data_IF_295236964783
#
_entry.id   IF_295236964783
#
_cell.length_a   1.000
_cell.length_b   1.000
_cell.length_c   1.000
_cell.angle_alpha   90.00
_cell.angle_beta   90.00
_cell.angle_gamma   90.00
#
_symmetry.space_group_name_H-M   'P 1'
#
loop_
_entity.id
_entity.type
_entity.pdbx_description
1 polymer ?
#
# COMPACT_ATOMS: atom_id res chain seq x y z
N UNK A 1 46.12 -54.18 -0.88
CA UNK A 1 46.38 -55.05 0.07
C UNK A 1 45.78 -55.16 1.76
N UNK A 2 45.09 -56.09 1.50
CA UNK A 2 44.44 -56.45 2.91
C UNK A 2 43.80 -55.27 4.08
N UNK A 3 42.46 -55.55 4.51
CA UNK A 3 42.28 -55.26 5.77
C UNK A 3 42.28 -56.21 6.96
N UNK A 4 42.67 -54.99 7.79
CA UNK A 4 41.52 -55.67 8.78
C UNK A 4 41.05 -54.80 10.07
N UNK A 5 39.88 -54.75 9.85
CA UNK A 5 39.16 -54.67 11.43
C UNK A 5 39.05 -55.31 12.59
N UNK A 6 38.74 -54.80 13.81
CA UNK A 6 38.70 -55.93 15.04
C UNK A 6 37.72 -54.69 15.53
N UNK A 7 36.45 -55.37 16.35
CA UNK A 7 35.34 -55.26 17.46
C UNK A 7 35.62 -54.94 18.56
N UNK A 8 35.03 -54.48 19.37
CA UNK A 8 34.33 -54.00 20.51
C UNK A 8 34.10 -55.54 21.70
N UNK A 9 34.15 -55.17 22.88
CA UNK A 9 33.13 -54.44 23.18
C UNK A 9 32.91 -54.06 25.18
N UNK A 10 31.93 -53.26 25.30
CA UNK A 10 31.34 -53.52 26.66
C UNK A 10 32.18 -52.90 28.28
N UNK A 11 31.03 -51.79 28.55
CA UNK A 11 31.01 -51.33 30.10
C UNK A 11 30.25 -49.63 30.01
N UNK A 12 28.98 -49.54 30.66
CA UNK A 12 28.22 -48.32 30.95
C UNK A 12 28.49 -47.89 31.97
N UNK A 13 27.51 -47.32 32.89
CA UNK A 13 27.79 -45.89 32.12
C UNK A 13 27.99 -44.68 33.23
N UNK A 14 27.90 -43.58 33.29
CA UNK A 14 28.24 -42.24 34.07
C UNK A 14 27.14 -41.65 34.45
N UNK A 15 26.81 -41.28 35.82
CA UNK A 15 25.57 -40.31 35.99
C UNK A 15 25.49 -38.74 35.95
N UNK A 16 24.61 -38.55 35.41
CA UNK A 16 24.64 -36.70 35.02
C UNK A 16 24.01 -36.72 36.94
N UNK A 17 24.81 -35.33 37.27
CA UNK A 17 24.85 -34.51 38.62
C UNK A 17 23.88 -32.95 38.08
N UNK A 18 23.27 -32.58 38.70
CA UNK A 18 22.22 -31.46 38.97
C UNK A 18 22.95 -30.24 39.32
N UNK A 19 22.96 -29.14 38.74
CA UNK A 19 23.60 -27.92 39.09
C UNK A 19 22.42 -26.73 38.92
N UNK A 20 21.86 -25.71 39.96
CA UNK A 20 20.91 -25.09 40.04
C UNK A 20 20.92 -23.48 39.49
N UNK A 21 19.87 -23.05 39.37
CA UNK A 21 19.02 -21.86 38.82
C UNK A 21 20.53 -20.45 39.65
N UNK A 22 20.10 -19.50 38.28
CA UNK A 22 19.57 -18.01 38.20
C UNK A 22 20.14 -17.46 37.06
N UNK A 23 19.05 -17.13 36.47
CA UNK A 23 19.00 -16.06 35.12
C UNK A 23 17.68 -15.52 35.19
N UNK A 24 17.26 -14.17 35.82
CA UNK A 24 16.69 -12.93 35.49
C UNK A 24 16.23 -13.01 34.39
N UNK A 25 14.90 -13.69 34.04
CA UNK A 25 14.81 -13.34 32.28
C UNK A 25 13.83 -11.85 32.64
N UNK A 26 14.10 -11.00 32.17
CA UNK A 26 13.61 -10.02 31.95
C UNK A 26 12.05 -10.29 31.05
N UNK A 27 11.34 -10.10 31.38
CA UNK A 27 9.85 -10.48 30.46
C UNK A 27 9.70 -8.79 29.90
N UNK A 28 9.95 -8.54 29.15
CA UNK A 28 10.14 -6.99 28.37
C UNK A 28 8.92 -7.40 27.84
N UNK A 29 7.88 -6.90 27.76
CA UNK A 29 6.65 -7.50 27.18
C UNK A 29 6.84 -6.93 26.11
N UNK A 30 6.95 -7.05 24.97
CA UNK A 30 6.98 -6.21 23.85
C UNK A 30 5.55 -6.14 23.10
N UNK A 31 4.43 -5.36 23.94
CA UNK A 31 2.98 -5.04 23.55
C UNK A 31 2.83 -4.00 23.90
N UNK A 32 3.76 -2.71 23.53
CA UNK A 32 3.62 -1.11 23.36
C UNK A 32 4.49 -0.35 22.35
N UNK A 33 4.82 -1.08 21.20
CA UNK A 33 5.40 -0.68 20.42
C UNK A 33 4.73 -0.30 18.82
N UNK A 34 3.26 -0.42 19.00
CA UNK A 34 3.14 1.02 18.37
C UNK A 34 3.99 1.84 18.51
N UNK A 35 4.58 2.50 17.36
CA UNK A 35 5.16 3.60 17.72
C UNK A 35 4.14 4.87 18.39
N UNK A 36 4.36 5.27 19.79
CA UNK A 36 2.64 5.39 20.22
C UNK A 36 2.99 7.52 19.99
N UNK A 37 3.77 7.70 18.86
CA UNK A 37 3.77 8.90 18.29
C UNK A 37 3.62 9.40 17.20
N UNK A 38 2.86 8.17 16.13
CA UNK A 38 2.84 8.15 15.00
C UNK A 38 1.44 8.91 15.08
N UNK A 39 1.44 10.50 14.10
CA UNK A 39 -0.21 11.43 13.40
C UNK A 39 -0.05 10.57 12.28
N UNK A 40 -0.96 9.52 12.70
CA UNK A 40 -1.99 9.08 11.50
C UNK A 40 -2.97 10.44 10.73
N UNK A 41 -3.49 9.89 9.62
CA UNK A 41 -4.37 10.78 9.24
C UNK A 41 -5.58 10.58 9.35
N UNK A 42 -6.35 11.94 9.58
CA UNK A 42 -7.97 11.67 9.85
C UNK A 42 -8.73 10.39 9.51
N UNK A 43 -8.60 10.05 8.75
CA UNK A 43 -9.98 9.08 7.67
C UNK A 43 -9.42 7.55 8.63
N UNK A 44 -8.03 7.53 8.83
CA UNK A 44 -7.40 6.45 9.04
C UNK A 44 -8.37 6.17 10.49
N UNK A 45 -7.90 7.57 11.49
CA UNK A 45 -8.44 7.64 12.84
C UNK A 45 -10.09 7.06 12.53
N UNK A 46 -10.27 7.71 11.83
CA UNK A 46 -12.63 7.49 11.92
C UNK A 46 -12.08 6.13 11.77
N UNK A 47 -11.64 5.46 10.68
CA UNK A 47 -11.86 3.97 9.96
C UNK A 47 -11.21 3.17 11.05
N UNK A 48 -9.90 3.17 12.01
CA UNK A 48 -10.09 2.57 13.11
C UNK A 48 -11.36 1.94 14.15
N UNK A 49 -12.43 3.19 14.16
CA UNK A 49 -12.97 3.33 15.33
C UNK A 49 -14.19 2.29 14.77
N UNK A 50 -14.71 1.92 13.22
CA UNK A 50 -15.81 1.35 12.40
C UNK A 50 -15.29 0.10 12.41
N UNK A 51 -15.98 -1.04 12.53
CA UNK A 51 -15.87 -2.06 12.90
C UNK A 51 -15.82 -2.64 11.25
N UNK A 52 -16.56 -1.77 10.07
CA UNK A 52 -16.30 -2.38 8.50
C UNK A 52 -17.16 -3.69 8.39
N UNK A 53 -18.00 -4.50 9.01
CA UNK A 53 -18.92 -5.18 8.81
C UNK A 53 -20.09 -4.64 8.08
N UNK A 54 -20.18 -5.85 7.13
CA UNK A 54 -21.21 -5.80 5.89
C UNK A 54 -22.55 -6.34 6.20
N UNK A 55 -23.83 -5.39 6.63
CA UNK A 55 -24.87 -5.73 6.82
C UNK A 55 -25.61 -6.28 5.92
N UNK A 56 -26.11 -8.09 6.04
CA UNK A 56 -26.93 -8.84 5.38
C UNK A 56 -28.70 -8.40 5.54
N UNK A 57 -29.07 -8.55 4.37
CA UNK A 57 -30.72 -8.48 4.37
C UNK A 57 -31.03 -9.90 5.06
N UNK A 58 -31.94 -10.37 5.59
CA UNK A 58 -32.50 -11.38 5.77
C UNK A 58 -32.90 -12.43 4.36
N UNK A 59 -32.05 -13.87 4.50
CA UNK A 59 -33.04 -14.22 3.23
C UNK A 59 -34.42 -15.17 3.79
N UNK A 60 -35.28 -14.69 2.80
CA UNK A 60 -36.90 -15.31 3.03
C UNK A 60 -36.65 -17.11 3.10
N UNK A 61 -35.82 -17.80 2.67
CA UNK A 61 -35.96 -19.11 1.94
C UNK A 61 -35.40 -19.90 3.22
N UNK A 62 -34.01 -19.41 3.91
CA UNK A 62 -32.94 -19.77 4.59
C UNK A 62 -33.23 -19.42 6.25
N UNK A 63 -33.69 -18.38 6.34
CA UNK A 63 -33.43 -17.64 7.95
C UNK A 63 -34.73 -17.83 8.55
N UNK A 64 -34.41 -19.29 9.17
CA UNK A 64 -35.96 -19.68 9.95
C UNK A 64 -35.34 -19.40 12.17
N UNK A 65 -35.38 -18.32 12.06
CA UNK A 65 -35.40 -17.21 13.24
C UNK A 65 -36.01 -16.03 13.09
N UNK A 66 -36.60 -15.51 14.24
CA UNK A 66 -37.38 -14.34 14.24
C UNK A 66 -36.78 -12.86 14.02
N UNK A 67 -37.30 -12.05 14.05
CA UNK A 67 -36.84 -10.40 13.33
C UNK A 67 -35.52 -10.15 14.31
N UNK A 68 -35.49 -10.49 15.94
CA UNK A 68 -34.75 -10.17 16.47
C UNK A 68 -33.27 -11.20 16.80
N UNK A 69 -33.38 -12.29 16.00
CA UNK A 69 -32.09 -13.45 16.13
C UNK A 69 -31.39 -13.09 14.71
N UNK A 70 -30.55 -14.01 14.50
CA UNK A 70 -28.79 -13.83 13.50
C UNK A 70 -29.01 -15.29 13.02
N UNK A 71 -29.57 -15.93 11.87
CA UNK A 71 -27.94 -17.12 11.62
C UNK A 71 -27.11 -16.90 10.63
N UNK A 72 -26.21 -17.87 10.40
CA UNK A 72 -25.19 -17.79 9.57
C UNK A 72 -25.23 -17.35 8.24
N UNK A 73 -27.25 -17.28 7.55
CA UNK A 73 -27.09 -16.38 6.25
C UNK A 73 -27.61 -14.99 6.44
N UNK A 74 -27.68 -14.39 7.21
CA UNK A 74 -28.38 -13.16 8.02
C UNK A 74 -27.17 -12.50 8.85
N UNK A 75 -26.15 -12.72 9.44
CA UNK A 75 -25.50 -12.17 10.25
C UNK A 75 -24.28 -11.14 9.34
N UNK A 76 -23.71 -10.26 9.89
CA UNK A 76 -22.85 -9.43 8.81
C UNK A 76 -21.80 -10.40 8.58
N UNK A 77 -21.44 -9.48 7.43
CA UNK A 77 -20.08 -10.49 7.07
C UNK A 77 -18.77 -9.70 7.18
N UNK A 78 -17.88 -10.01 7.11
CA UNK A 78 -16.16 -9.30 7.71
C UNK A 78 -16.19 -8.48 6.45
N UNK A 79 -15.04 -7.70 6.53
CA UNK A 79 -14.98 -6.93 5.26
C UNK A 79 -13.95 -7.30 4.40
N UNK A 80 -13.23 -8.40 5.06
CA UNK A 80 -12.62 -8.64 4.02
C UNK A 80 -13.19 -10.34 3.02
N UNK A 81 -14.25 -10.33 3.16
CA UNK A 81 -15.07 -11.93 3.15
C UNK A 81 -15.11 -11.83 1.37
N UNK A 82 -14.13 -13.16 0.93
CA UNK A 82 -14.26 -12.84 -0.52
C UNK A 82 -15.48 -13.48 -1.76
N UNK A 83 -15.87 -14.27 -0.70
CA UNK A 83 -17.45 -14.28 -1.57
C UNK A 83 -18.41 -12.52 -2.37
N UNK A 84 -18.51 -11.92 -0.97
CA UNK A 84 -19.25 -10.69 -1.05
C UNK A 84 -17.95 -9.59 -1.85
N UNK A 85 -17.11 -9.55 -2.07
CA UNK A 85 -16.22 -8.64 -2.52
C UNK A 85 -16.14 -9.11 -4.03
N UNK A 86 -16.17 -10.81 -4.51
CA UNK A 86 -16.29 -11.26 -5.91
C UNK A 86 -17.35 -10.67 -6.25
N UNK A 87 -18.73 -10.70 -5.51
CA UNK A 87 -20.16 -10.20 -6.44
C UNK A 87 -20.32 -9.09 -6.46
N UNK A 88 -19.26 -8.06 -5.90
CA UNK A 88 -19.37 -6.44 -6.28
C UNK A 88 -18.33 -6.07 -6.76
N UNK A 89 -17.60 -7.37 -7.75
CA UNK A 89 -16.29 -6.88 -8.50
C UNK A 89 -15.55 -6.00 -8.13
N UNK A 90 -14.68 -6.11 -6.59
CA UNK A 90 -13.75 -5.46 -5.70
C UNK A 90 -12.77 -6.05 -5.58
N UNK A 91 -11.69 -5.95 -6.31
CA UNK A 91 -10.49 -6.23 -7.14
C UNK A 91 -9.62 -7.18 -5.97
N UNK A 92 -9.36 -5.98 -4.88
CA UNK A 92 -8.07 -5.91 -3.67
C UNK A 92 -9.04 -5.59 -2.73
N UNK A 93 -8.55 -5.42 -1.23
CA UNK A 93 -9.08 -5.39 -0.20
C UNK A 93 -8.64 -4.33 -0.54
N UNK A 94 -9.51 -2.99 0.70
CA UNK A 94 -9.22 -2.08 1.42
C UNK A 94 -8.13 -2.21 2.12
N UNK A 95 -7.03 -1.29 2.95
CA UNK A 95 -5.93 -1.24 3.27
C UNK A 95 -6.56 -1.70 5.13
N UNK A 96 -7.47 -0.93 5.25
CA UNK A 96 -8.22 -1.15 6.75
C UNK A 96 -8.72 -2.32 6.66
N UNK A 97 -9.79 -2.74 5.45
CA UNK A 97 -9.89 -4.48 5.32
C UNK A 97 -8.75 -5.58 5.47
N UNK A 98 -7.86 -5.25 5.19
CA UNK A 98 -6.59 -5.99 5.22
C UNK A 98 -5.78 -6.06 6.54
N UNK A 99 -6.01 -4.93 7.39
CA UNK A 99 -5.42 -4.52 8.87
C UNK A 99 -6.87 -5.32 9.60
N UNK A 100 -8.17 -5.42 9.56
CA UNK A 100 -9.05 -6.42 10.04
C UNK A 100 -9.06 -7.81 10.05
N UNK A 101 -7.96 -8.18 8.47
CA UNK A 101 -8.65 -9.59 8.62
C UNK A 101 -6.63 -10.16 9.13
N UNK A 102 -5.89 -9.29 9.29
CA UNK A 102 -4.66 -9.34 10.16
C UNK A 102 -4.91 -9.61 11.34
N UNK A 103 -5.78 -9.13 11.88
CA UNK A 103 -5.76 -8.50 13.26
C UNK A 103 -7.28 -9.42 14.11
N UNK A 104 -8.11 -9.79 13.41
CA UNK A 104 -8.64 -10.95 13.58
C UNK A 104 -8.53 -12.32 14.03
N UNK A 105 -7.47 -12.72 14.09
CA UNK A 105 -6.96 -14.17 14.62
C UNK A 105 -7.03 -14.05 16.12
N UNK A 106 -6.67 -14.67 16.97
CA UNK A 106 -6.62 -15.00 18.68
C UNK A 106 -5.84 -14.24 18.84
N UNK A 107 -4.33 -13.45 18.68
CA UNK A 107 -3.09 -12.77 19.13
C UNK A 107 -3.83 -10.90 18.80
N UNK A 108 -5.17 -10.81 18.22
CA UNK A 108 -6.05 -9.89 18.06
C UNK A 108 -4.89 -8.64 17.44
N UNK A 109 -4.06 -9.24 16.58
CA UNK A 109 -3.17 -7.85 15.90
C UNK A 109 -1.58 -7.65 17.14
N UNK A 110 -1.75 -8.51 18.45
CA UNK A 110 -0.56 -8.40 19.38
C UNK A 110 0.40 -8.03 18.72
N UNK A 111 1.40 -9.12 17.56
CA UNK A 111 2.34 -9.03 16.86
C UNK A 111 2.43 -8.81 15.53
N UNK A 112 0.99 -8.01 15.50
CA UNK A 112 1.50 -7.56 13.62
C UNK A 112 2.21 -6.20 13.81
N UNK A 113 3.45 -6.42 12.90
CA UNK A 113 4.19 -5.48 12.85
C UNK A 113 4.44 -5.62 11.25
N UNK A 114 3.81 -4.59 10.77
CA UNK A 114 4.31 -3.97 9.10
C UNK A 114 5.16 -3.91 8.92
N UNK A 115 6.42 -4.79 7.57
CA UNK A 115 7.38 -3.97 7.38
C UNK A 115 7.55 -3.60 5.62
N UNK A 116 8.09 -2.79 5.44
CA UNK A 116 8.52 -2.52 3.78
C UNK A 116 9.29 -3.39 3.39
N UNK A 117 9.08 -3.89 2.13
CA UNK A 117 10.18 -4.97 1.29
C UNK A 117 11.38 -3.94 1.03
N UNK A 118 12.64 -4.41 2.21
CA UNK A 118 13.92 -3.84 2.27
C UNK A 118 15.02 -4.63 1.33
N UNK A 119 15.30 -4.50 -0.07
CA UNK A 119 15.79 -4.70 -0.93
C UNK A 119 17.38 -4.47 -1.07
N UNK A 120 17.69 -3.53 0.44
CA UNK A 120 19.06 -3.03 0.49
C UNK A 120 19.80 -3.73 1.50
N UNK A 121 21.12 -3.90 1.52
CA UNK A 121 21.72 -4.53 2.05
C UNK A 121 22.03 -4.41 3.91
N UNK A 122 21.35 -4.82 4.76
CA UNK A 122 21.17 -4.54 6.09
C UNK A 122 22.95 -3.76 6.56
N UNK A 123 22.50 -2.61 7.43
CA UNK A 123 23.90 -2.28 7.71
C UNK A 123 24.45 -1.77 9.22
N UNK A 124 25.21 -1.98 9.66
CA UNK A 124 25.64 -2.80 11.07
C UNK A 124 26.05 -4.10 10.89
N UNK A 125 26.69 -5.18 9.78
CA UNK A 125 27.19 -6.17 10.35
C UNK A 125 28.33 -6.04 11.05
N UNK A 126 28.68 -7.21 12.45
CA UNK A 126 29.76 -7.20 12.73
C UNK A 126 30.75 -8.40 12.30
N UNK A 127 30.34 -9.31 11.31
CA UNK A 127 31.27 -10.27 11.08
C UNK A 127 31.87 -10.35 9.50
N UNK A 128 32.07 -8.92 9.32
CA UNK A 128 32.75 -8.82 8.08
C UNK A 128 32.79 -6.60 7.98
N UNK A 129 34.02 -6.24 6.79
CA UNK A 129 33.90 -5.27 6.78
C UNK A 129 32.79 -4.85 6.30
N UNK A 130 32.07 -3.20 6.09
CA UNK A 130 31.12 -2.85 6.09
C UNK A 130 31.43 -2.91 3.92
N UNK A 131 30.27 -2.86 3.84
CA UNK A 131 29.99 -2.91 2.24
C UNK A 131 30.49 -1.72 1.36
N UNK A 132 31.45 -1.06 0.95
CA UNK A 132 31.08 -2.86 -0.14
C UNK A 132 33.02 -3.78 -0.22
N UNK A 133 33.36 -3.46 0.67
CA UNK A 133 34.58 -4.54 1.40
C UNK A 133 33.94 -5.67 1.90
N UNK A 134 32.99 -6.06 2.22
CA UNK A 134 32.44 -7.65 2.74
C UNK A 134 31.15 -7.28 2.62
N UNK A 135 29.97 -8.88 2.57
CA UNK A 135 29.12 -8.78 2.47
C UNK A 135 28.84 -10.90 3.11
N UNK A 136 28.00 -10.91 3.90
CA UNK A 136 27.75 -12.20 4.17
C UNK A 136 25.80 -12.21 4.16
N UNK A 137 25.80 -13.90 4.29
CA UNK A 137 24.62 -14.10 4.25
C UNK A 137 23.28 -13.96 5.52
N UNK A 138 24.01 -12.97 6.29
CA UNK A 138 23.11 -12.57 7.46
C UNK A 138 22.51 -11.12 7.37
N UNK A 139 23.75 -10.37 6.29
CA UNK A 139 23.18 -9.12 5.53
C UNK A 139 23.04 -9.06 4.29
N UNK A 140 23.04 -9.93 3.33
CA UNK A 140 22.61 -9.50 2.21
C UNK A 140 20.94 -9.69 1.77
N UNK A 141 19.91 -8.89 1.55
CA UNK A 141 18.60 -9.31 1.40
C UNK A 141 18.31 -10.42 0.67
N UNK A 142 17.79 -10.77 1.38
CA UNK A 142 16.57 -12.30 0.71
C UNK A 142 16.09 -12.32 -0.65
N UNK A 143 16.61 -13.08 -1.54
CA UNK A 143 15.59 -13.58 -3.02
C UNK A 143 14.02 -12.94 -2.75
N UNK A 144 13.58 -12.47 -3.78
CA UNK A 144 12.37 -11.64 -3.63
C UNK A 144 11.25 -12.34 -4.71
N UNK A 145 10.28 -12.23 -4.20
CA UNK A 145 8.98 -13.27 -5.25
C UNK A 145 8.26 -12.26 -5.25
N UNK A 146 7.95 -11.60 -6.49
CA UNK A 146 6.90 -10.94 -6.38
C UNK A 146 5.41 -11.11 -6.97
N UNK A 147 4.67 -11.31 -5.37
CA UNK A 147 3.67 -11.36 -5.90
C UNK A 147 2.57 -10.31 -6.43
N UNK A 148 1.28 -11.07 -6.50
CA UNK A 148 0.07 -10.05 -6.81
C UNK A 148 -0.16 -9.45 -5.16
N UNK A 149 0.03 -7.98 -5.12
CA UNK A 149 -0.46 -7.51 -3.69
C UNK A 149 -2.00 -7.81 -3.44
N UNK A 150 -2.52 -8.40 -2.00
CA UNK A 150 -3.98 -8.60 -1.84
C UNK A 150 -4.68 -7.12 -1.68
N UNK A 151 -4.36 -5.99 -1.26
CA UNK A 151 -4.82 -5.23 -0.73
C UNK A 151 -4.15 -3.63 -1.76
N UNK A 152 -4.51 -2.65 -1.38
CA UNK A 152 -4.31 -0.91 -2.13
C UNK A 152 -4.56 0.07 -0.91
N UNK A 153 -3.73 0.96 -0.68
CA UNK A 153 -4.14 1.96 0.24
C UNK A 153 -5.17 2.79 0.01
N UNK A 154 -5.77 3.02 -1.27
CA UNK A 154 -7.00 4.03 -1.91
C UNK A 154 -7.51 3.27 -2.66
N UNK A 155 -9.09 3.10 -2.41
CA UNK A 155 -9.85 2.33 -3.72
C UNK A 155 -9.95 3.17 -4.64
N UNK A 156 -10.33 4.21 -4.60
CA UNK A 156 -11.14 4.83 -5.50
C UNK A 156 -10.39 6.68 -6.00
N UNK A 157 -10.44 7.24 -6.37
CA UNK A 157 -9.45 8.56 -7.28
C UNK A 157 -11.30 9.48 -7.85
N UNK A 158 -11.42 10.51 -7.04
CA UNK A 158 -12.89 11.58 -7.12
C UNK A 158 -11.98 12.67 -8.07
N UNK A 159 -12.30 13.33 -8.59
CA UNK A 159 -12.31 14.76 -9.16
C UNK A 159 -13.59 15.65 -8.38
N UNK A 160 -13.21 16.55 -7.69
CA UNK A 160 -14.65 17.26 -7.16
C UNK A 160 -15.21 18.03 -8.52
N UNK A 161 -14.26 18.35 -9.48
CA UNK A 161 -15.47 19.09 -10.10
C UNK A 161 -14.76 18.50 -11.79
N UNK A 162 -15.22 18.03 -12.50
CA UNK A 162 -15.35 18.20 -14.12
C UNK A 162 -14.07 18.79 -15.03
N UNK A 163 -13.91 20.24 -14.33
CA UNK A 163 -13.42 21.38 -15.09
C UNK A 163 -11.92 21.34 -14.86
N UNK A 164 -11.96 20.59 -13.69
CA UNK A 164 -10.43 20.45 -13.01
C UNK A 164 -9.83 19.86 -14.44
N UNK A 165 -10.05 18.21 -14.60
CA UNK A 165 -9.38 17.69 -15.81
C UNK A 165 -9.95 17.95 -16.67
N UNK A 166 -10.99 18.88 -17.73
CA UNK A 166 -11.12 19.92 -18.42
C UNK A 166 -9.76 20.55 -19.09
N UNK A 167 -9.72 21.46 -17.67
CA UNK A 167 -8.53 22.43 -17.76
C UNK A 167 -7.23 21.98 -18.12
N UNK A 168 -6.88 20.94 -17.42
CA UNK A 168 -5.82 19.81 -17.19
C UNK A 168 -5.23 19.73 -19.07
N UNK A 169 -6.25 18.76 -19.58
CA UNK A 169 -6.35 18.61 -20.62
C UNK A 169 -6.53 19.90 -21.84
N UNK A 170 -6.96 21.03 -21.56
CA UNK A 170 -7.14 21.82 -22.91
C UNK A 170 -5.34 22.19 -23.00
N UNK A 171 -4.21 21.99 -22.14
CA UNK A 171 -3.17 22.27 -22.52
C UNK A 171 -2.67 21.38 -24.10
N UNK A 172 -3.05 20.14 -23.83
CA UNK A 172 -2.81 19.34 -24.81
C UNK A 172 -3.70 19.49 -25.89
N UNK A 173 -5.16 19.60 -25.90
CA UNK A 173 -5.83 19.95 -27.17
C UNK A 173 -5.34 21.16 -27.95
N UNK A 174 -4.61 21.88 -26.85
CA UNK A 174 -4.12 23.19 -28.20
C UNK A 174 -2.87 22.84 -28.97
N UNK A 175 -1.55 22.27 -27.63
CA UNK A 175 -0.83 22.07 -28.26
C UNK A 175 0.02 20.68 -29.20
N UNK A 176 -1.49 19.59 -28.52
CA UNK A 176 -0.45 18.33 -28.68
C UNK A 176 0.47 17.77 -28.10
N UNK A 177 1.06 18.52 -27.35
CA UNK A 177 1.86 18.07 -26.27
C UNK A 177 1.85 16.94 -24.71
N UNK A 178 2.07 16.12 -24.33
CA UNK A 178 1.32 15.28 -23.17
C UNK A 178 2.18 16.38 -22.09
N UNK A 179 1.14 15.92 -20.93
CA UNK A 179 0.99 17.18 -19.76
C UNK A 179 1.43 15.92 -18.32
N UNK A 180 2.17 16.64 -17.86
CA UNK A 180 2.05 16.37 -15.64
C UNK A 180 1.81 17.20 -14.98
N UNK A 181 0.84 16.73 -13.81
CA UNK A 181 0.22 17.78 -12.81
C UNK A 181 0.16 16.79 -11.49
N UNK A 182 0.31 17.86 -10.24
CA UNK A 182 0.35 16.95 -8.76
C UNK A 182 -1.46 17.22 -8.54
N UNK A 183 -2.24 16.57 -7.89
CA UNK A 183 -3.12 16.01 -7.32
C UNK A 183 -2.98 16.88 -5.85
N UNK A 184 -4.10 17.59 -5.84
CA UNK A 184 -4.23 17.78 -4.37
C UNK A 184 -5.60 18.08 -4.50
N UNK A 185 -5.66 17.64 -2.69
CA UNK A 185 -6.69 16.86 -2.05
C UNK A 185 -6.53 16.70 -0.64
N UNK A 186 -7.69 15.74 -0.30
CA UNK A 186 -7.88 15.11 0.63
C UNK A 186 -8.10 13.75 0.63
N UNK A 187 -8.38 13.23 1.64
CA UNK A 187 -8.87 11.49 1.69
C UNK A 187 -9.75 11.41 2.61
N UNK A 188 -10.76 10.80 2.10
CA UNK A 188 -12.23 10.73 2.65
C UNK A 188 -12.65 9.07 2.92
N UNK A 189 -13.24 8.83 3.43
CA UNK A 189 -14.28 7.52 3.40
C UNK A 189 -14.79 6.80 2.44
N UNK A 190 -14.41 6.18 1.77
CA UNK A 190 -15.38 5.34 0.82
C UNK A 190 -16.21 4.58 1.10
N UNK A 191 -17.49 4.05 0.74
CA UNK A 191 -18.62 3.41 1.24
C UNK A 191 -18.69 2.21 0.24
N UNK A 192 -18.54 2.40 -0.72
CA UNK A 192 -18.76 1.29 -1.49
C UNK A 192 -17.76 0.11 -1.84
N UNK A 193 -16.26 0.14 -0.84
CA UNK A 193 -15.95 -0.70 -0.61
C UNK A 193 -16.08 -0.60 0.93
N UNK A 194 -15.74 -1.89 1.58
CA UNK A 194 -15.49 -1.99 3.00
C UNK A 194 -14.33 -1.34 3.93
N UNK A 195 -14.71 -0.57 4.41
CA UNK A 195 -13.33 0.38 5.30
C UNK A 195 -12.42 1.12 4.40
N UNK A 196 -13.21 1.35 2.97
CA UNK A 196 -11.97 2.41 1.90
C UNK A 196 -11.91 3.77 1.65
N UNK A 197 -10.96 4.08 1.37
CA UNK A 197 -10.85 5.33 1.21
C UNK A 197 -10.56 5.81 -0.28
N UNK A 198 -11.04 7.13 -0.51
CA UNK A 198 -10.76 7.86 -1.22
C UNK A 198 -9.95 9.02 -1.61
N UNK A 199 -9.17 9.38 -2.78
CA UNK A 199 -8.89 10.48 -2.81
C UNK A 199 -9.58 11.57 -2.93
N UNK A 200 -10.01 12.22 -2.88
CA UNK A 200 -10.95 13.58 -3.29
C UNK A 200 -9.70 14.58 -3.80
N UNK A 201 -10.03 14.77 -5.25
CA UNK A 201 -9.14 15.83 -5.86
C UNK A 201 -9.68 17.10 -5.94
N UNK A 202 -9.17 18.14 -5.55
CA UNK A 202 -9.85 19.42 -5.66
C UNK A 202 -9.11 20.35 -6.62
N UNK A 203 -7.76 20.27 -6.95
CA UNK A 203 -6.98 21.21 -7.56
C UNK A 203 -6.25 20.18 -8.18
N UNK A 204 -5.49 20.71 -9.38
CA UNK A 204 -4.60 20.47 -10.15
C UNK A 204 -3.46 20.93 -10.41
N UNK A 205 -2.56 20.96 -9.68
CA UNK A 205 -0.93 22.02 -9.72
C UNK A 205 0.01 21.85 -10.89
N UNK A 206 0.57 22.22 -11.76
CA UNK A 206 1.31 21.71 -12.89
C UNK A 206 2.09 22.41 -12.83
N UNK A 207 3.51 21.41 -11.97
CA UNK A 207 4.97 21.88 -12.06
C UNK A 207 5.56 22.10 -13.46
N UNK A 208 6.89 23.39 -13.28
CA UNK A 208 7.38 23.60 -14.29
C UNK A 208 7.71 22.33 -14.83
N UNK A 209 8.07 22.23 -16.84
CA UNK A 209 8.16 21.12 -17.09
C UNK A 209 8.32 21.42 -18.40
N UNK A 210 9.34 20.49 -19.07
CA UNK A 210 9.17 20.41 -20.83
C UNK A 210 8.54 19.26 -21.06
N UNK A 211 7.56 19.96 -21.66
CA UNK A 211 6.37 18.72 -22.64
C UNK A 211 6.44 18.53 -23.93
N UNK A 212 6.71 17.33 -24.79
CA UNK A 212 6.47 17.09 -25.99
C UNK A 212 5.78 16.53 -26.75
N UNK A 213 5.53 15.52 -27.65
CA UNK A 213 4.47 14.76 -27.95
C UNK A 213 4.52 13.30 -27.49
N UNK A 214 5.86 12.81 -27.22
CA UNK A 214 6.26 11.43 -26.70
C UNK A 214 6.99 11.25 -25.57
N UNK A 215 7.14 12.56 -24.70
CA UNK A 215 7.88 12.68 -23.67
C UNK A 215 7.65 13.98 -22.97
N UNK A 216 7.83 14.05 -21.29
CA UNK A 216 7.50 14.85 -20.27
C UNK A 216 8.90 14.74 -19.64
N UNK A 217 9.58 15.98 -18.70
CA UNK A 217 10.31 16.13 -18.13
C UNK A 217 10.54 17.08 -16.87
N UNK A 218 9.94 16.88 -16.20
CA UNK A 218 9.91 18.08 -14.76
C UNK A 218 11.39 18.76 -14.70
N UNK A 219 10.65 19.88 -14.23
CA UNK A 219 11.87 20.91 -13.79
C UNK A 219 11.86 21.04 -12.31
N UNK A 220 12.93 21.74 -12.08
CA UNK A 220 13.25 22.25 -10.38
C UNK A 220 11.71 23.46 -10.57
N UNK A 221 10.90 23.01 -9.56
CA UNK A 221 10.39 24.26 -9.06
C UNK A 221 10.44 24.98 -8.16
N UNK A 222 10.87 25.76 -8.06
CA UNK A 222 10.62 26.93 -7.32
C UNK A 222 10.22 27.71 -5.75
N UNK A 223 8.53 26.96 -6.61
CA UNK A 223 7.19 27.36 -5.91
C UNK A 223 7.02 26.57 -4.89
N UNK A 224 7.70 25.13 -5.56
CA UNK A 224 6.93 23.86 -4.70
C UNK A 224 6.89 23.99 -3.31
N UNK A 225 8.03 24.73 -2.47
CA UNK A 225 7.34 25.00 -0.81
C UNK A 225 6.29 26.13 -0.40
N UNK A 226 5.94 27.37 -1.54
CA UNK A 226 4.85 28.07 -1.27
C UNK A 226 3.78 27.14 -1.34
N UNK A 227 3.87 26.65 -2.51
CA UNK A 227 2.28 25.46 -2.73
C UNK A 227 1.89 24.77 -1.74
N UNK A 228 2.54 23.79 -1.35
CA UNK A 228 2.45 23.24 -0.19
C UNK A 228 2.40 23.75 1.02
N UNK A 229 2.55 25.15 1.27
CA UNK A 229 2.19 26.09 2.71
C UNK A 229 0.73 26.48 2.48
N UNK A 230 0.38 27.03 1.11
CA UNK A 230 -0.81 27.21 0.65
C UNK A 230 -1.90 26.45 0.60
N UNK A 231 -1.15 25.08 0.18
CA UNK A 231 -2.66 23.45 0.39
C UNK A 231 -2.06 22.87 1.96
N UNK A 232 -1.33 23.51 2.37
CA UNK A 232 -1.27 23.22 4.09
C UNK A 232 -2.67 24.04 5.28
N UNK A 233 -2.19 25.69 4.52
CA UNK A 233 -3.52 26.32 5.41
C UNK A 233 -4.68 25.88 4.67
N UNK A 234 -4.99 25.53 3.86
CA UNK A 234 -6.60 25.09 3.09
C UNK A 234 -6.62 23.92 3.39
N UNK A 235 -6.44 22.58 4.59
CA UNK A 235 -6.18 21.76 4.66
C UNK A 235 -6.02 20.77 3.60
N UNK A 236 -5.56 20.89 2.42
CA UNK A 236 -5.45 20.50 1.50
C UNK A 236 -3.49 19.45 1.70
N UNK A 237 -3.33 18.35 0.28
CA UNK A 237 -2.31 17.91 0.42
C UNK A 237 -1.73 17.21 -1.03
N UNK A 238 -0.74 16.74 -0.96
CA UNK A 238 -0.86 16.08 -2.45
C UNK A 238 -1.00 14.30 -2.22
N UNK A 239 -2.59 14.21 -2.92
CA UNK A 239 -3.08 12.87 -3.48
C UNK A 239 -2.52 12.38 -4.34
N UNK A 240 -1.64 12.75 -5.13
CA UNK A 240 -0.97 11.99 -6.01
C UNK A 240 -0.85 12.93 -6.87
N UNK A 241 -0.85 12.18 -8.28
CA UNK A 241 0.13 12.92 -10.08
C UNK A 241 -1.00 12.35 -10.95
N UNK A 242 -1.10 13.01 -12.06
CA UNK A 242 -1.58 12.86 -13.34
C UNK A 242 -0.74 12.86 -14.13
N UNK A 243 -0.86 12.18 -14.98
CA UNK A 243 0.09 12.37 -16.61
C UNK A 243 -1.07 12.22 -18.03
N UNK A 244 -0.88 12.70 -18.72
CA UNK A 244 -1.48 12.37 -19.99
C UNK A 244 -0.12 11.20 -21.25
N UNK A 245 -0.93 10.43 -21.66
CA UNK A 245 -0.77 9.49 -23.18
C UNK A 245 -1.63 9.48 -23.75
N UNK A 246 -2.31 10.67 -24.70
CA UNK A 246 -3.20 11.05 -25.52
C UNK A 246 -2.42 10.88 -26.81
N UNK A 247 -2.99 10.06 -28.35
CA UNK A 247 -2.99 10.19 -29.37
C UNK A 247 -4.14 10.67 -30.23
N UNK A 248 -4.12 11.64 -30.98
CA UNK A 248 -5.23 11.85 -31.42
C UNK A 248 -5.23 10.99 -32.61
N UNK A 249 -6.45 10.75 -32.73
CA UNK A 249 -7.26 9.69 -33.61
C UNK A 249 -7.66 10.22 -34.97
N UNK A 250 -8.57 11.51 -34.31
CA UNK A 250 -9.62 12.33 -35.55
C UNK A 250 -10.05 13.43 -34.77
N UNK A 251 -9.10 14.56 -35.16
CA UNK A 251 -8.63 15.92 -34.68
C UNK A 251 -9.84 16.95 -35.08
N UNK A 252 -10.89 16.16 -35.67
CA UNK A 252 -12.18 16.94 -35.96
C UNK A 252 -13.90 16.89 -35.05
N UNK A 253 -13.35 14.90 -34.85
CA UNK A 253 -14.31 14.39 -34.11
C UNK A 253 -13.49 14.65 -32.48
N UNK A 254 -12.75 14.98 -31.83
CA UNK A 254 -11.63 14.99 -30.67
C UNK A 254 -11.50 13.46 -30.19
N UNK A 255 -11.31 12.67 -30.97
CA UNK A 255 -11.63 11.23 -30.67
C UNK A 255 -9.84 11.16 -30.36
N UNK A 256 -9.59 9.90 -29.43
CA UNK A 256 -7.93 9.80 -29.36
C UNK A 256 -7.94 8.55 -29.30
N UNK A 257 -6.48 7.79 -29.93
CA UNK A 257 -6.46 6.31 -29.83
C UNK A 257 -6.24 5.60 -28.78
N UNK A 258 -7.05 4.78 -28.58
CA UNK A 258 -6.64 3.50 -27.44
C UNK A 258 -5.67 2.96 -27.12
N UNK A 259 -4.46 3.29 -26.71
CA UNK A 259 -2.96 2.74 -26.67
C UNK A 259 -3.18 1.87 -25.98
N UNK A 260 -3.88 1.98 -24.29
CA UNK A 260 -3.09 1.27 -23.58
C UNK A 260 -4.47 -0.01 -23.26
N UNK A 261 -4.03 -1.23 -24.22
CA UNK A 261 -4.72 -2.40 -23.29
C UNK A 261 -4.15 -3.77 -22.85
N UNK A 262 -4.94 -4.68 -22.97
CA UNK A 262 -4.94 -6.41 -22.91
C UNK A 262 -3.48 -6.55 -23.50
N UNK A 263 -3.52 -6.37 -24.53
CA UNK A 263 -2.86 -6.42 -25.70
C UNK A 263 -1.29 -5.62 -25.75
N UNK A 264 -1.32 -4.37 -25.13
CA UNK A 264 -0.11 -3.95 -25.26
C UNK A 264 0.15 -3.48 -23.61
N UNK A 265 0.28 -2.58 -22.87
CA UNK A 265 0.18 -1.91 -21.72
C UNK A 265 -0.42 -1.40 -21.11
N UNK A 266 -0.85 -1.60 -19.67
CA UNK A 266 -1.43 -0.29 -19.01
C UNK A 266 -0.37 0.89 -18.48
N UNK A 267 1.09 0.38 -17.93
CA UNK A 267 1.48 1.38 -17.41
C UNK A 267 2.96 0.90 -18.00
N UNK A 268 3.84 2.02 -18.50
CA UNK A 268 5.11 1.68 -18.79
C UNK A 268 5.85 1.47 -17.56
N UNK A 269 6.83 0.97 -17.70
CA UNK A 269 8.45 0.62 -16.88
C UNK A 269 8.70 2.11 -16.27
N UNK A 270 8.95 2.79 -17.07
CA UNK A 270 9.00 4.50 -16.94
C UNK A 270 8.31 5.16 -16.03
N UNK A 271 7.06 4.73 -16.38
CA UNK A 271 5.97 5.80 -15.30
C UNK A 271 5.78 4.60 -13.54
N UNK A 272 5.87 3.33 -13.50
CA UNK A 272 6.33 2.64 -12.38
C UNK A 272 6.86 3.15 -11.62
N UNK A 273 8.34 3.17 -12.59
CA UNK A 273 9.45 3.74 -11.49
C UNK A 273 9.17 5.29 -10.90
N UNK A 274 8.62 6.15 -11.71
CA UNK A 274 8.46 7.34 -11.24
C UNK A 274 7.21 7.49 -10.02
N UNK A 275 6.40 6.42 -10.67
CA UNK A 275 4.88 6.40 -9.73
C UNK A 275 6.18 5.59 -7.97
N UNK A 276 6.94 4.82 -7.87
CA UNK A 276 7.46 4.53 -7.19
C UNK A 276 8.55 5.98 -6.13
N UNK A 277 8.86 6.63 -6.84
CA UNK A 277 9.47 7.82 -6.37
C UNK A 277 8.71 8.46 -5.72
N UNK A 278 7.88 8.51 -6.21
CA UNK A 278 6.02 9.90 -5.69
C UNK A 278 6.32 8.93 -4.60
N UNK A 279 5.60 7.83 -4.32
CA UNK A 279 5.55 6.80 -3.29
C UNK A 279 6.67 7.03 -2.24
N UNK A 280 7.50 6.80 -2.34
CA UNK A 280 8.53 7.03 -1.49
C UNK A 280 8.73 8.31 -1.03
N UNK A 281 8.41 9.18 -1.76
CA UNK A 281 8.42 10.67 -1.10
C UNK A 281 7.23 11.16 -0.38
N UNK A 282 5.87 10.21 -0.32
CA UNK A 282 4.61 10.60 0.32
C UNK A 282 4.19 9.41 1.13
N UNK A 283 5.61 8.86 2.29
CA UNK A 283 4.85 7.52 3.10
C UNK A 283 3.57 7.76 3.49
N UNK A 284 2.97 6.70 3.63
CA UNK A 284 1.73 6.86 4.77
C UNK A 284 1.73 6.17 5.95
N UNK A 285 1.83 7.36 6.81
CA UNK A 285 1.73 6.89 8.60
C UNK A 285 1.04 5.68 8.99
N UNK A 286 1.98 4.68 9.98
CA UNK A 286 0.83 3.67 10.13
C UNK A 286 1.79 3.21 11.34
N UNK A 287 0.64 2.83 12.64
CA UNK A 287 0.74 2.61 13.94
C UNK A 287 1.64 1.27 13.97
N UNK A 288 1.09 0.07 12.58
CA UNK A 288 1.36 -0.89 12.74
C UNK A 288 3.10 -1.28 12.15
N UNK A 289 3.16 -0.30 11.75
CA UNK A 289 4.63 0.01 11.07
C UNK A 289 5.72 -0.30 12.43
N UNK A 290 6.79 -0.85 12.82
CA UNK A 290 8.11 -0.22 13.45
C UNK A 290 9.06 0.94 13.25
N UNK A 291 8.81 1.26 12.33
CA UNK A 291 9.48 2.64 11.35
C UNK A 291 8.47 3.86 11.61
N UNK A 292 7.00 3.82 11.57
CA UNK A 292 5.80 4.32 11.34
C UNK A 292 5.23 4.56 10.33
N UNK A 293 5.73 4.28 9.10
CA UNK A 293 5.24 4.47 8.14
C UNK A 293 4.62 2.95 7.22
N UNK A 294 4.45 2.96 6.27
CA UNK A 294 4.05 1.21 5.52
C UNK A 294 3.32 1.66 4.10
N UNK A 295 3.77 1.77 3.16
CA UNK A 295 3.52 1.98 1.84
C UNK A 295 2.78 3.64 1.66
N UNK A 296 2.37 3.74 0.68
CA UNK A 296 1.76 5.46 0.49
C UNK A 296 0.62 5.35 -0.30
N UNK A 297 -0.46 6.02 0.45
CA UNK A 297 -1.73 6.52 -0.48
C UNK A 297 -1.65 7.13 -1.62
N UNK A 298 -0.66 7.92 -2.32
CA UNK A 298 -0.36 8.49 -3.30
C UNK A 298 -0.81 7.72 -4.33
N UNK A 299 -1.49 8.31 -5.38
CA UNK A 299 -2.54 7.91 -6.24
C UNK A 299 -1.43 8.48 -7.42
N UNK A 300 -1.45 7.55 -8.99
CA UNK A 300 -0.92 7.70 -10.00
C UNK A 300 -2.40 7.33 -10.91
N UNK A 301 -2.77 8.80 -11.93
CA UNK A 301 -3.74 8.93 -12.46
C UNK A 301 -2.97 8.64 -14.03
N UNK A 302 -3.15 8.10 -14.85
CA UNK A 302 -2.66 8.07 -16.34
C UNK A 302 -4.23 8.82 -17.18
N UNK A 303 -4.07 9.08 -17.94
CA UNK A 303 -5.04 9.80 -19.07
C UNK A 303 -4.93 9.73 -20.54
N UNK A 304 -5.95 8.58 -20.77
CA UNK A 304 -5.50 7.86 -22.18
C UNK A 304 -6.75 7.97 -22.89
N UNK A 305 -7.11 7.10 -23.64
CA UNK A 305 -8.03 7.03 -24.59
C UNK A 305 -8.97 5.47 -24.48
#
# INVERSE_FOLDING_TARGET
ICFQSNNTPSGEPVEEAVASTSGSSARTSIASRASADVREDDVDLELYKTDGRVQRKRDEKLCRHNANSACVHCSPLEPYDEAYLKEHNVKHLSFHAYLRKLTSGVDRGKFLALEDIRCRIKEGCKDHPPWPKGICSKCQPNAITLNQQPYRHIDNVTFENKELVERFLNYWRVTGHQRIGLLYGNYEVHTDVPLGIKANVVAIYEPPQESSRDHIRLLPDERDDLVEEIAGRLGLRRVGWIFTDLLAEDVQKGTVKHTRHGDSHFLSAQECIMAGHFQNGHPNPCRYAPNGVFGSKFATVCVTG
#
